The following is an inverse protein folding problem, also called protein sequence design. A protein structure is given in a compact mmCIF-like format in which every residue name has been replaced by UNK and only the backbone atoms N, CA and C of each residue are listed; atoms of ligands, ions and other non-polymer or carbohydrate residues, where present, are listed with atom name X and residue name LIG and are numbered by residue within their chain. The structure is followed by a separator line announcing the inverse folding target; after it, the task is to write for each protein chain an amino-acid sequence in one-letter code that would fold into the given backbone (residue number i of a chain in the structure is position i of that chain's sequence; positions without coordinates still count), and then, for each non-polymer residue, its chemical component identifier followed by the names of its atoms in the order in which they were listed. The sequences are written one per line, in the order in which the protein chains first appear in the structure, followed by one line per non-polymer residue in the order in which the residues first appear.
data_IF_672993967685
#
_entry.id   IF_672993967685
#
_cell.length_a   1.000
_cell.length_b   1.000
_cell.length_c   1.000
_cell.angle_alpha   90.00
_cell.angle_beta   90.00
_cell.angle_gamma   90.00
#
_symmetry.space_group_name_H-M   'P 1'
#
loop_
_entity.id
_entity.type
_entity.pdbx_description
1 polymer ?
#
# COMPACT_ATOMS: atom_id res chain seq x y z
N UNK A 1 27.05 -13.67 -0.68
CA UNK A 1 26.54 -12.35 -1.75
C UNK A 1 26.20 -11.38 -0.70
N UNK A 2 26.07 -10.61 -0.86
CA UNK A 2 25.12 -9.07 -0.39
C UNK A 2 24.19 -9.42 -0.82
N UNK A 3 22.68 -8.63 0.16
CA UNK A 3 21.44 -9.27 -0.31
C UNK A 3 20.74 -7.47 0.28
N UNK A 4 19.75 -7.08 -0.38
CA UNK A 4 19.37 -5.72 0.29
C UNK A 4 17.80 -6.21 -0.23
N UNK A 5 16.93 -5.75 0.86
CA UNK A 5 15.44 -5.76 0.67
C UNK A 5 14.54 -4.18 0.85
N UNK A 6 14.16 -3.74 0.02
CA UNK A 6 13.63 -2.18 -0.02
C UNK A 6 11.86 -3.11 0.35
N UNK A 7 11.35 -2.11 1.42
CA UNK A 7 10.11 -2.45 1.91
C UNK A 7 9.38 -1.16 1.74
N UNK A 8 8.27 -1.53 0.34
CA UNK A 8 7.52 -0.54 0.26
C UNK A 8 6.26 -0.64 0.70
N UNK A 9 5.48 0.40 1.55
CA UNK A 9 4.04 0.45 1.71
C UNK A 9 3.60 1.12 1.06
N UNK A 10 4.57 2.09 0.25
CA UNK A 10 2.88 3.63 -0.69
C UNK A 10 3.75 3.28 -1.91
N UNK A 11 2.81 3.93 -3.01
CA UNK A 11 3.41 3.99 -3.92
C UNK A 11 4.72 5.07 -4.43
N UNK A 12 4.15 6.32 -3.49
CA UNK A 12 4.66 7.45 -3.47
C UNK A 12 6.25 6.78 -2.75
N UNK A 13 6.45 6.31 -2.06
CA UNK A 13 8.14 5.53 -1.83
C UNK A 13 8.34 5.25 -3.34
N UNK A 14 8.04 5.08 -4.01
CA UNK A 14 8.73 4.59 -5.18
C UNK A 14 9.41 5.73 -6.25
N UNK A 15 8.57 6.66 -5.86
CA UNK A 15 7.96 7.81 -6.56
C UNK A 15 9.70 9.00 -6.52
N UNK A 16 9.87 8.80 -5.27
CA UNK A 16 11.10 9.34 -5.13
C UNK A 16 11.88 9.12 -5.36
N UNK A 17 12.89 10.38 -5.96
CA UNK A 17 14.13 10.85 -6.43
C UNK A 17 15.24 9.28 -5.92
N UNK A 18 15.30 9.55 -4.43
CA UNK A 18 16.05 8.37 -2.97
C UNK A 18 15.71 7.48 -3.70
N UNK A 19 14.82 6.69 -4.39
CA UNK A 19 14.74 5.68 -4.18
C UNK A 19 15.28 4.96 -5.39
N UNK A 20 15.24 5.55 -6.53
CA UNK A 20 16.04 5.36 -7.55
C UNK A 20 17.30 4.78 -7.85
N UNK A 21 17.87 6.18 -6.92
CA UNK A 21 19.56 6.80 -6.32
C UNK A 21 20.09 5.67 -5.66
N UNK A 22 18.93 4.83 -4.79
CA UNK A 22 19.79 3.98 -4.08
C UNK A 22 19.87 2.71 -4.64
N UNK A 23 18.72 2.34 -5.17
CA UNK A 23 18.50 0.88 -5.88
C UNK A 23 19.78 0.73 -6.80
N UNK A 24 20.27 2.17 -7.78
CA UNK A 24 21.69 1.73 -8.00
C UNK A 24 22.74 2.03 -7.44
N UNK A 25 23.01 2.64 -6.66
CA UNK A 25 23.99 2.30 -5.32
C UNK A 25 23.96 0.87 -4.94
N UNK A 26 23.19 0.24 -4.91
CA UNK A 26 23.48 -1.21 -4.55
C UNK A 26 23.51 -2.44 -5.56
N UNK A 27 22.86 -2.07 -6.72
CA UNK A 27 23.33 -2.62 -7.94
C UNK A 27 24.66 -2.78 -7.72
N UNK A 28 25.48 -1.29 -7.98
CA UNK A 28 26.91 -0.76 -8.39
C UNK A 28 27.84 -1.78 -7.00
N UNK A 29 26.98 -2.13 -6.05
CA UNK A 29 28.03 -2.58 -5.19
C UNK A 29 27.71 -4.00 -4.88
N UNK A 30 27.13 -4.37 -6.30
CA UNK A 30 26.84 -6.45 -6.20
C UNK A 30 26.16 -6.77 -5.44
N UNK A 31 24.95 -5.70 -4.92
CA UNK A 31 23.68 -6.57 -4.02
C UNK A 31 22.61 -7.30 -5.07
N UNK A 32 21.92 -8.68 -4.49
CA UNK A 32 21.15 -8.81 -4.87
C UNK A 32 19.37 -8.25 -4.46
N UNK A 33 18.74 -7.51 -5.29
CA UNK A 33 17.88 -6.77 -4.28
C UNK A 33 16.16 -7.28 -4.77
N UNK A 34 15.83 -7.23 -3.79
CA UNK A 34 14.43 -7.70 -3.70
C UNK A 34 13.50 -6.40 -3.25
N UNK A 35 12.50 -5.89 -3.98
CA UNK A 35 11.63 -4.97 -3.46
C UNK A 35 10.16 -5.63 -3.41
N UNK A 36 10.06 -5.31 -1.90
CA UNK A 36 8.68 -5.92 -1.77
C UNK A 36 7.58 -4.98 -1.40
N UNK A 37 6.91 -4.95 -2.44
CA UNK A 37 5.66 -4.27 -2.60
C UNK A 37 4.59 -5.11 -1.40
N UNK A 38 4.72 -4.06 -0.04
CA UNK A 38 4.12 -4.28 1.29
C UNK A 38 3.27 -3.15 1.32
N UNK A 39 2.21 -2.84 0.54
CA UNK A 39 1.18 -2.05 0.40
C UNK A 39 -0.19 -2.80 0.71
N UNK A 40 -0.87 -2.45 1.95
CA UNK A 40 -2.35 -3.27 1.66
C UNK A 40 -3.45 -2.48 1.17
N UNK A 41 -3.10 -1.10 0.33
CA UNK A 41 -3.53 -0.80 -0.94
C UNK A 41 -3.62 -1.45 -1.50
N UNK A 42 -4.13 -2.65 -1.86
CA UNK A 42 -3.43 -3.68 -3.37
C UNK A 42 -3.77 -3.25 -4.73
N UNK A 43 -4.38 -2.07 -5.00
CA UNK A 43 -5.14 -1.65 -6.03
C UNK A 43 -2.90 -0.49 -6.40
N UNK A 44 -3.11 -0.44 -5.29
CA UNK A 44 -1.40 0.20 -5.74
C UNK A 44 -0.22 -0.47 -6.38
N UNK A 45 -0.58 -1.76 -6.18
CA UNK A 45 0.56 -2.76 -6.25
C UNK A 45 0.59 -2.90 -8.17
N UNK A 46 -0.36 -2.66 -8.60
CA UNK A 46 0.18 -2.80 -9.82
C UNK A 46 0.52 -1.55 -10.35
N UNK A 47 0.21 -0.72 -10.08
CA UNK A 47 0.22 0.73 -10.46
C UNK A 47 2.16 0.75 -9.68
N UNK A 48 2.45 0.40 -9.15
CA UNK A 48 3.95 0.30 -7.93
C UNK A 48 4.76 -0.23 -8.92
N UNK A 49 4.04 -1.54 -9.83
CA UNK A 49 5.00 -2.41 -10.89
C UNK A 49 5.03 -2.11 -12.02
N UNK A 50 4.19 -1.02 -12.39
CA UNK A 50 4.27 -0.30 -13.61
C UNK A 50 5.43 0.84 -13.30
N UNK A 51 5.30 1.70 -12.48
CA UNK A 51 6.49 2.67 -12.35
C UNK A 51 7.89 2.06 -12.20
N UNK A 52 7.85 0.66 -11.46
CA UNK A 52 9.23 0.32 -11.73
C UNK A 52 9.21 -0.55 -13.11
N UNK A 53 8.30 -1.27 -13.83
CA UNK A 53 8.58 -1.04 -15.15
C UNK A 53 9.02 0.03 -15.99
N UNK A 54 8.61 1.28 -15.70
CA UNK A 54 9.21 2.47 -16.32
C UNK A 54 10.76 2.96 -16.06
N UNK A 55 11.07 3.10 -14.56
CA UNK A 55 11.93 2.54 -14.40
C UNK A 55 13.44 1.77 -14.94
N UNK A 56 13.16 0.70 -15.27
CA UNK A 56 13.73 -0.24 -15.87
C UNK A 56 14.11 -0.24 -17.23
N UNK A 57 13.08 0.75 -17.87
CA UNK A 57 13.25 1.46 -19.68
C UNK A 57 14.05 2.78 -19.38
N UNK A 58 14.81 3.28 -18.10
CA UNK A 58 15.69 4.59 -17.87
C UNK A 58 16.41 3.91 -17.09
N UNK A 59 16.82 3.15 -16.59
CA UNK A 59 17.93 2.47 -16.17
C UNK A 59 17.74 0.73 -16.19
N UNK A 60 19.37 0.25 -16.11
CA UNK A 60 19.75 -1.11 -15.74
C UNK A 60 19.39 -1.57 -13.85
N UNK A 61 18.26 -2.18 -14.31
CA UNK A 61 17.94 -2.50 -13.13
C UNK A 61 17.64 -4.25 -12.87
N UNK A 62 18.93 -4.86 -14.20
CA UNK A 62 18.75 -6.01 -14.19
C UNK A 62 19.28 -7.21 -12.64
N UNK A 63 18.80 -7.82 -12.23
CA UNK A 63 18.85 -8.56 -10.61
C UNK A 63 17.73 -8.04 -9.43
N UNK A 64 17.02 -6.35 -9.99
CA UNK A 64 16.26 -6.26 -9.07
C UNK A 64 14.58 -7.07 -9.04
N UNK A 65 14.62 -8.38 -7.99
CA UNK A 65 13.29 -8.56 -7.94
C UNK A 65 12.35 -8.04 -7.29
N UNK A 66 11.00 -8.01 -8.13
CA UNK A 66 9.89 -7.27 -7.21
C UNK A 66 8.76 -8.46 -6.76
N UNK A 67 8.39 -8.14 -5.76
CA UNK A 67 7.47 -9.05 -5.02
C UNK A 67 6.51 -8.48 -4.09
N UNK A 68 5.29 -9.46 -4.39
CA UNK A 68 4.01 -8.63 -3.22
C UNK A 68 3.69 -9.57 -2.30
N UNK A 69 2.91 -9.14 -1.10
CA UNK A 69 2.65 -9.83 0.04
C UNK A 69 2.34 -11.16 -0.33
N UNK A 70 1.05 -10.94 -1.41
CA UNK A 70 0.30 -12.07 -2.36
C UNK A 70 1.51 -13.58 -2.78
N UNK A 71 3.05 -13.08 -3.47
CA UNK A 71 3.90 -13.81 -2.98
C UNK A 71 4.65 -14.39 -2.09
N UNK A 72 4.62 -13.70 -0.73
CA UNK A 72 5.05 -14.17 0.45
C UNK A 72 4.16 -14.85 0.71
N UNK A 73 3.08 -15.23 0.92
CA UNK A 73 1.65 -16.05 1.29
C UNK A 73 0.97 -16.42 0.31
N UNK A 74 1.71 -16.86 -0.40
CA UNK A 74 0.98 -17.27 -1.70
C UNK A 74 0.56 -19.03 -1.24
N UNK A 75 1.96 -19.73 -0.35
CA UNK A 75 1.81 -21.32 -0.09
C UNK A 75 0.59 -21.49 1.15
N UNK A 76 0.67 -20.06 2.64
CA UNK A 76 0.22 -20.44 3.63
C UNK A 76 -1.51 -20.64 3.58
N UNK A 77 -1.19 -21.77 4.96
CA UNK A 77 -2.75 -21.89 5.03
C UNK A 77 -3.64 -20.48 5.61
N UNK A 78 -4.67 -20.46 5.08
CA UNK A 78 -5.70 -19.77 5.24
C UNK A 78 -6.75 -20.36 5.52
N UNK A 79 -8.17 -19.54 5.89
CA UNK A 79 -9.60 -19.85 5.80
C UNK A 79 -10.15 -19.52 4.54
N UNK A 80 -11.12 -20.46 4.20
CA UNK A 80 -12.39 -20.27 3.10
C UNK A 80 -12.85 -18.91 3.32
N UNK A 81 -13.23 -17.99 2.19
CA UNK A 81 -13.90 -16.91 2.24
C UNK A 81 -15.03 -17.27 2.40
N UNK A 82 -15.85 -16.16 2.89
CA UNK A 82 -17.45 -16.39 3.48
C UNK A 82 -18.21 -15.82 2.51
N UNK A 83 -19.24 -15.79 2.30
CA UNK A 83 -20.22 -15.21 1.21
C UNK A 83 -20.31 -13.82 1.24
N UNK A 84 -20.41 -13.01 2.50
CA UNK A 84 -20.04 -11.23 3.32
C UNK A 84 -18.73 -11.13 3.13
N UNK A 85 -17.65 -11.48 2.92
CA UNK A 85 -16.18 -11.00 2.96
C UNK A 85 -16.48 -10.48 1.33
N UNK A 86 -17.12 -10.93 0.05
CA UNK A 86 -16.72 -9.68 -0.63
C UNK A 86 -17.85 -10.16 -1.98
N UNK A 87 -18.47 -9.55 -2.68
CA UNK A 87 -19.19 -9.19 -4.12
C UNK A 87 -18.78 -10.12 -4.55
N UNK A 88 -19.21 -10.85 -5.09
CA UNK A 88 -19.07 -11.58 -7.23
C UNK A 88 -20.13 -11.05 -7.59
N UNK A 89 -19.94 -10.09 -8.09
CA UNK A 89 -21.12 -9.36 -9.30
C UNK A 89 -20.76 -10.64 -10.61
N UNK A 90 -21.90 -11.13 -11.12
CA UNK A 90 -22.11 -11.59 -12.37
C UNK A 90 -22.35 -10.57 -13.26
N UNK A 91 -21.54 -10.14 -14.17
CA UNK A 91 -21.86 -9.25 -15.35
C UNK A 91 -21.92 -9.83 -16.40
N UNK A 92 -22.29 -10.94 -16.78
CA UNK A 92 -22.82 -11.26 -17.87
C UNK A 92 -23.77 -11.12 -18.53
N UNK A 93 -24.47 -10.50 -17.97
CA UNK A 93 -25.90 -10.03 -18.50
C UNK A 93 -25.93 -8.36 -18.41
N UNK A 94 -25.13 -7.32 -18.24
CA UNK A 94 -24.87 -6.22 -18.05
C UNK A 94 -24.58 -6.00 -19.59
N UNK A 95 -24.83 -4.57 -19.75
CA UNK A 95 -23.91 -4.04 -20.93
C UNK A 95 -22.56 -3.10 -20.80
N UNK A 96 -21.84 -3.64 -21.77
CA UNK A 96 -20.52 -4.10 -21.55
C UNK A 96 -19.79 -2.31 -22.81
N UNK A 97 -19.44 -1.55 -21.86
CA UNK A 97 -18.75 -0.37 -23.06
C UNK A 97 -17.26 -0.38 -22.67
N UNK A 98 -16.24 -0.75 -23.54
CA UNK A 98 -15.54 -1.10 -23.76
C UNK A 98 -14.42 0.60 -24.28
N UNK A 99 -13.30 1.11 -23.42
CA UNK A 99 -12.54 2.27 -23.41
C UNK A 99 -11.40 1.94 -23.14
N UNK A 100 -10.02 3.08 -23.08
CA UNK A 100 -8.71 2.71 -22.81
C UNK A 100 -7.87 4.04 -21.52
N UNK A 101 -7.45 3.19 -20.75
CA UNK A 101 -6.68 4.62 -19.83
C UNK A 101 -4.78 4.14 -20.38
N UNK A 102 -4.65 5.21 -21.75
CA UNK A 102 -3.50 4.81 -22.12
C UNK A 102 -3.83 3.64 -23.01
N UNK A 103 -2.44 2.49 -22.84
CA UNK A 103 -2.59 1.41 -23.45
C UNK A 103 -3.79 -0.13 -23.11
N UNK A 104 -3.79 0.55 -21.89
CA UNK A 104 -4.63 -0.36 -21.07
C UNK A 104 -5.93 -0.60 -21.25
N UNK A 105 -6.85 -1.73 -21.78
CA UNK A 105 -7.87 -1.72 -21.46
C UNK A 105 -8.80 -1.46 -20.69
N UNK A 106 -10.09 -0.64 -20.81
CA UNK A 106 -10.97 -0.36 -19.34
C UNK A 106 -11.93 -1.28 -20.10
N UNK A 107 -12.99 -2.28 -19.21
CA UNK A 107 -14.39 -2.52 -19.84
C UNK A 107 -15.18 -2.00 -18.54
N UNK A 108 -16.23 -1.53 -18.94
CA UNK A 108 -17.25 -0.72 -17.92
C UNK A 108 -18.54 -1.54 -17.92
N UNK A 109 -19.18 -2.04 -17.11
CA UNK A 109 -20.47 -2.61 -17.14
C UNK A 109 -21.31 -2.06 -16.27
N UNK A 110 -22.47 -1.50 -17.09
CA UNK A 110 -24.03 -1.21 -17.28
C UNK A 110 -24.88 -1.99 -17.04
N UNK A 111 -25.65 -1.98 -15.88
CA UNK A 111 -26.87 -2.18 -15.73
C UNK A 111 -28.52 -1.55 -16.95
N UNK A 112 -29.29 -1.97 -16.49
CA UNK A 112 -30.67 -1.45 -17.42
C UNK A 112 -31.11 -0.15 -16.96
N UNK A 113 -30.68 0.15 -16.09
CA UNK A 113 -31.17 1.65 -15.20
C UNK A 113 -29.89 2.93 -15.51
N UNK A 114 -28.56 2.10 -15.96
CA UNK A 114 -28.01 3.07 -16.62
C UNK A 114 -26.84 3.11 -15.59
N UNK A 115 -26.85 2.74 -14.71
CA UNK A 115 -26.05 2.63 -13.33
C UNK A 115 -24.59 1.91 -13.90
N UNK A 116 -23.24 2.36 -13.70
CA UNK A 116 -22.09 1.87 -13.10
C UNK A 116 -22.20 0.56 -12.21
N UNK A 117 -22.03 -0.51 -12.67
CA UNK A 117 -22.10 -1.82 -11.60
C UNK A 117 -20.30 -1.81 -11.14
N UNK A 118 -19.76 -2.33 -12.09
CA UNK A 118 -18.54 -3.01 -12.67
C UNK A 118 -17.58 -1.59 -13.39
N UNK A 119 -16.39 -1.49 -12.88
CA UNK A 119 -15.22 -1.23 -14.15
C UNK A 119 -14.00 -2.23 -13.83
N UNK A 120 -13.59 -3.11 -15.04
CA UNK A 120 -12.55 -4.07 -14.92
C UNK A 120 -11.33 -3.33 -15.68
N UNK A 121 -10.48 -3.08 -15.29
CA UNK A 121 -8.91 -2.51 -16.06
C UNK A 121 -7.88 -3.67 -16.14
N UNK A 122 -7.32 -4.12 -17.54
CA UNK A 122 -6.92 -4.87 -18.11
C UNK A 122 -5.35 -4.80 -18.55
N UNK A 123 -4.30 -5.56 -18.16
CA UNK A 123 -3.25 -5.80 -18.94
C UNK A 123 -3.00 -5.72 -20.33
N UNK A 124 -1.67 -5.03 -20.93
CA UNK A 124 -1.22 -5.68 -22.75
C UNK A 124 -2.06 -7.04 -22.80
N UNK A 125 -1.79 -7.56 -21.64
CA UNK A 125 -1.92 -9.28 -22.51
C UNK A 125 -3.03 -9.66 -21.62
N UNK A 126 -4.53 -9.31 -21.56
CA UNK A 126 -5.86 -9.17 -21.20
C UNK A 126 -5.63 -9.74 -20.20
N UNK A 127 -4.94 -10.00 -19.20
CA UNK A 127 -5.05 -10.18 -17.65
C UNK A 127 -5.34 -8.89 -16.88
N UNK A 128 -6.82 -9.53 -15.97
CA UNK A 128 -7.83 -8.54 -15.25
C UNK A 128 -6.31 -7.72 -14.36
N UNK A 129 -6.11 -6.69 -13.88
CA UNK A 129 -5.07 -6.02 -12.88
C UNK A 129 -6.44 -5.29 -11.85
N UNK A 130 -7.67 -4.75 -11.83
CA UNK A 130 -8.49 -4.97 -11.11
C UNK A 130 -10.16 -4.98 -11.43
N UNK A 131 -10.84 -5.48 -10.82
CA UNK A 131 -12.36 -4.85 -10.92
C UNK A 131 -12.88 -3.93 -9.64
N UNK A 132 -13.04 -2.91 -10.12
CA UNK A 132 -14.01 -2.00 -9.08
C UNK A 132 -15.69 -2.18 -8.94
N UNK A 133 -16.18 -2.27 -8.15
CA UNK A 133 -17.45 -2.25 -7.92
C UNK A 133 -18.29 -0.63 -7.39
N UNK A 134 -19.01 -0.54 -7.75
CA UNK A 134 -19.63 0.79 -7.47
C UNK A 134 -20.73 0.56 -6.73
N UNK A 135 -21.92 1.08 -5.69
CA UNK A 135 -22.93 1.52 -5.61
C UNK A 135 -23.93 2.08 -6.63
N UNK A 136 -25.33 2.56 -6.50
CA UNK A 136 -26.26 3.01 -6.97
C UNK A 136 -25.64 4.21 -7.61
N UNK A 137 -24.84 5.09 -6.08
CA UNK A 137 -24.36 6.25 -6.81
C UNK A 137 -23.30 6.45 -7.21
N UNK A 138 -22.84 5.51 -7.82
CA UNK A 138 -21.14 5.60 -8.33
C UNK A 138 -20.29 5.71 -7.70
N UNK A 139 -20.40 5.31 -6.18
CA UNK A 139 -19.27 5.06 -5.29
C UNK A 139 -18.48 4.17 -5.12
N UNK A 140 -17.45 4.09 -5.28
CA UNK A 140 -16.55 2.63 -4.72
C UNK A 140 -17.18 1.91 -3.23
N UNK A 141 -17.32 0.69 -4.11
CA UNK A 141 -17.98 0.14 -2.50
C UNK A 141 -16.48 -0.97 -2.42
N UNK A 142 -15.71 -1.86 -3.14
CA UNK A 142 -15.22 -2.88 -3.42
C UNK A 142 -14.25 -2.55 -4.76
N UNK A 143 -12.41 -3.53 -4.34
CA UNK A 143 -12.33 -3.06 -5.40
C UNK A 143 -11.80 -4.79 -5.15
N UNK A 144 -11.22 -5.83 -6.38
CA UNK A 144 -11.03 -6.87 -6.54
C UNK A 144 -9.49 -6.80 -7.25
N UNK A 145 -8.50 -7.10 -6.92
CA UNK A 145 -7.55 -7.47 -7.23
C UNK A 145 -6.55 -8.81 -7.78
N UNK A 146 -6.00 -8.71 -8.82
CA UNK A 146 -5.87 -9.99 -9.61
C UNK A 146 -4.17 -9.93 -10.02
N UNK A 147 -3.71 -11.32 -9.62
CA UNK A 147 -2.32 -11.36 -10.56
C UNK A 147 -2.23 -11.49 -11.57
N UNK A 148 -0.66 -11.70 -12.00
CA UNK A 148 -0.39 -12.12 -13.46
C UNK A 148 -0.97 -13.51 -13.71
N UNK A 149 -1.38 -14.09 -13.39
CA UNK A 149 -2.33 -15.65 -13.97
C UNK A 149 -3.91 -15.31 -13.46
N UNK A 150 -4.24 -14.46 -13.40
CA UNK A 150 -5.38 -14.07 -13.63
C UNK A 150 -6.33 -14.01 -11.99
N UNK A 151 -5.66 -14.74 -11.09
CA UNK A 151 -6.24 -15.25 -10.05
C UNK A 151 -6.49 -13.84 -8.56
N UNK A 152 -7.82 -14.04 -7.93
CA UNK A 152 -8.11 -13.04 -6.93
C UNK A 152 -6.87 -13.19 -5.68
N UNK A 153 -6.07 -12.15 -5.91
CA UNK A 153 -5.36 -12.03 -4.03
C UNK A 153 -5.32 -11.54 -3.28
N UNK A 154 -6.26 -9.82 -3.87
CA UNK A 154 -6.89 -8.76 -2.99
C UNK A 154 -7.81 -8.29 -2.96
N UNK A 155 -8.09 -8.03 -1.87
CA UNK A 155 -10.16 -7.37 -1.89
C UNK A 155 -9.61 -6.34 -0.85
N UNK A 156 -10.53 -4.53 -1.69
CA UNK A 156 -11.02 -4.22 -0.58
C UNK A 156 -12.08 -3.79 -0.59
N UNK A 157 -12.45 -3.07 0.82
CA UNK A 157 -13.57 -2.73 0.60
C UNK A 157 -14.07 -1.14 1.14
N UNK A 158 -14.45 -0.27 0.57
CA UNK A 158 -14.57 0.70 0.96
C UNK A 158 -15.89 1.63 1.46
N UNK A 159 -16.29 2.50 2.58
CA UNK A 159 -17.25 2.96 2.91
C UNK A 159 -16.99 4.17 2.92
N UNK A 160 -18.13 4.97 2.46
CA UNK A 160 -17.68 6.73 2.07
C UNK A 160 -16.47 7.25 1.26
N UNK A 161 -15.78 6.73 0.37
CA UNK A 161 -15.06 6.90 -0.20
C UNK A 161 -13.48 6.45 0.54
N UNK A 162 -13.80 5.92 2.07
CA UNK A 162 -12.32 5.01 2.86
C UNK A 162 -12.54 4.01 2.53
N UNK A 163 -10.69 3.55 2.28
CA UNK A 163 -10.51 2.28 2.58
C UNK A 163 -10.53 1.48 3.67
N UNK A 164 -11.33 0.84 3.99
CA UNK A 164 -11.79 0.21 5.63
C UNK A 164 -10.83 -0.86 5.68
N UNK A 165 -11.27 -1.52 4.86
CA UNK A 165 -10.57 -3.23 4.86
C UNK A 165 -9.68 -3.36 3.98
N UNK A 166 -8.81 -4.15 3.94
CA UNK A 166 -7.91 -5.25 2.85
C UNK A 166 -8.20 -6.40 3.19
N UNK A 167 -8.47 -7.23 1.95
CA UNK A 167 -8.15 -8.86 2.48
C UNK A 167 -7.22 -9.46 1.41
N UNK A 168 -6.22 -10.07 2.19
CA UNK A 168 -5.12 -10.46 1.32
C UNK A 168 -5.69 -12.26 1.43
N UNK A 169 -5.26 -12.85 0.37
CA UNK A 169 -5.82 -14.29 -0.22
C UNK A 169 -4.37 -14.95 -0.96
N UNK A 170 -4.17 -16.35 -0.34
CA UNK A 170 -3.08 -16.91 -0.67
C UNK A 170 -3.81 -17.79 -2.42
N UNK A 171 -2.50 -18.19 -2.72
CA UNK A 171 -2.94 -18.98 -4.28
C UNK A 171 -4.06 -19.89 -4.36
N UNK A 172 -4.47 -20.11 -3.20
CA UNK A 172 -5.54 -21.05 -3.00
C UNK A 172 -7.16 -20.77 -2.93
N UNK A 173 -6.97 -19.20 -2.58
CA UNK A 173 -8.38 -17.73 -2.78
C UNK A 173 -8.56 -18.45 -1.19
N UNK A 174 -7.90 -18.53 -0.26
CA UNK A 174 -7.89 -18.53 1.54
C UNK A 174 -7.40 -17.18 1.65
N UNK A 175 -8.70 -16.77 2.48
CA UNK A 175 -8.19 -15.48 3.35
C UNK A 175 -7.25 -15.70 4.34
N UNK A 176 -6.05 -15.08 4.32
CA UNK A 176 -4.76 -14.93 5.05
C UNK A 176 -4.44 -14.08 5.87
N UNK A 177 -4.74 -12.49 5.42
CA UNK A 177 -4.54 -11.51 6.33
C UNK A 177 -6.08 -10.70 5.89
N UNK A 178 -7.07 -10.28 6.87
CA UNK A 178 -7.35 -9.13 7.19
C UNK A 178 -6.85 -7.78 7.65
N UNK A 179 -6.50 -6.78 6.88
CA UNK A 179 -6.40 -5.56 7.24
C UNK A 179 -7.07 -4.54 7.62
N UNK A 180 -7.52 -4.12 8.80
CA UNK A 180 -8.38 -2.97 8.71
C UNK A 180 -8.35 -1.45 9.29
N UNK A 181 -8.32 -0.52 8.73
CA UNK A 181 -8.16 0.43 8.53
C UNK A 181 -9.05 1.82 9.91
N UNK A 182 -8.52 2.55 10.76
CA UNK A 182 -8.80 3.20 12.12
C UNK A 182 -8.79 4.48 11.47
N UNK A 183 -9.86 5.22 11.30
CA UNK A 183 -9.48 7.26 12.13
C UNK A 183 -9.07 7.12 12.88
N UNK A 184 -8.07 7.61 13.30
CA UNK A 184 -7.66 7.93 14.83
C UNK A 184 -7.67 9.32 14.70
N UNK A 185 -7.64 10.02 16.17
CA UNK A 185 -7.21 11.67 16.18
C UNK A 185 -5.57 11.93 16.11
N UNK A 186 -5.34 12.47 16.06
CA UNK A 186 -3.67 13.06 15.52
C UNK A 186 -3.47 14.17 16.18
N UNK A 187 -2.70 14.73 17.28
CA UNK A 187 -2.36 15.65 17.83
C UNK A 187 -0.82 15.91 17.20
N UNK A 188 -0.68 16.88 16.28
CA UNK A 188 0.40 17.25 16.12
C UNK A 188 1.41 18.91 16.40
N UNK A 189 2.10 18.60 16.72
CA UNK A 189 3.18 20.10 17.31
C UNK A 189 3.73 20.52 16.18
N UNK A 190 3.85 21.82 15.95
CA UNK A 190 4.97 22.42 15.06
C UNK A 190 5.76 23.57 16.21
N UNK A 191 6.84 23.50 16.08
CA UNK A 191 8.13 24.72 15.16
C UNK A 191 7.87 25.55 14.75
N UNK A 192 7.17 26.83 15.04
CA UNK A 192 7.35 27.74 13.57
C UNK A 192 8.20 29.04 14.44
N UNK A 193 9.58 29.34 13.54
CA UNK A 193 10.10 30.76 13.87
C UNK A 193 9.27 31.85 13.02
N UNK A 194 9.77 32.96 14.05
CA UNK A 194 9.39 34.04 13.59
C UNK A 194 9.61 34.65 12.24
N UNK A 195 10.36 34.01 11.93
CA UNK A 195 10.88 34.44 10.70
C UNK A 195 9.78 33.69 9.67
N UNK A 196 9.22 32.63 9.74
CA UNK A 196 8.85 32.07 8.82
C UNK A 196 7.88 32.63 7.97
N UNK A 197 7.88 32.58 6.49
CA UNK A 197 6.91 32.86 5.51
C UNK A 197 5.96 32.18 4.63
N UNK A 198 5.63 31.04 5.65
CA UNK A 198 4.94 30.04 5.94
C UNK A 198 3.70 30.66 6.47
N UNK A 199 2.28 31.01 5.91
CA UNK A 199 1.21 31.41 6.42
C UNK A 199 0.94 30.49 7.58
N UNK A 200 0.53 30.08 8.59
CA UNK A 200 -0.22 29.02 9.95
C UNK A 200 -1.70 28.61 9.64
N UNK A 201 -1.67 27.21 9.20
CA UNK A 201 -2.88 27.34 8.92
C UNK A 201 -3.92 27.21 10.05
N UNK A 202 -5.16 27.93 9.92
CA UNK A 202 -5.84 28.51 10.75
C UNK A 202 -6.36 27.16 12.33
N UNK A 203 -6.50 26.17 11.79
CA UNK A 203 -6.29 24.67 12.85
C UNK A 203 -5.50 24.62 13.88
N UNK A 204 -4.45 25.18 13.80
CA UNK A 204 -3.11 25.41 14.73
C UNK A 204 -3.29 26.30 15.80
N UNK A 205 -3.62 25.93 17.22
CA UNK A 205 -3.86 26.82 17.98
C UNK A 205 -2.05 26.78 18.84
N UNK A 206 -1.73 28.17 19.29
CA UNK A 206 -0.55 28.57 20.27
C UNK A 206 -0.07 27.58 21.16
N UNK A 207 0.04 26.92 21.78
CA UNK A 207 0.56 26.33 23.34
C UNK A 207 0.59 26.45 24.02
N UNK A 208 -0.34 26.89 24.93
CA UNK A 208 -0.43 27.76 26.14
C UNK A 208 0.47 27.73 27.27
N UNK A 209 1.20 29.13 27.72
CA UNK A 209 2.69 29.33 28.77
C UNK A 209 3.63 29.72 27.84
N UNK A 210 3.89 29.89 26.59
CA UNK A 210 4.99 30.15 25.69
C UNK A 210 5.36 32.09 25.91
N UNK A 211 6.68 32.44 26.08
CA UNK A 211 7.08 32.91 25.97
C UNK A 211 7.04 33.64 24.84
N UNK A 212 6.03 35.24 24.78
CA UNK A 212 6.26 35.79 23.53
C UNK A 212 7.18 36.32 22.74
N UNK A 213 8.45 36.13 23.15
CA UNK A 213 9.61 36.10 22.49
C UNK A 213 10.65 35.30 22.03
N UNK A 214 10.09 33.96 22.14
CA UNK A 214 10.92 32.86 21.81
C UNK A 214 11.15 32.93 20.55
N UNK A 215 12.51 32.91 20.29
CA UNK A 215 12.62 32.41 18.67
C UNK A 215 11.91 31.42 17.94
N UNK A 216 11.41 30.86 18.48
CA UNK A 216 10.04 29.65 17.63
C UNK A 216 8.96 29.77 18.89
N UNK A 217 7.85 29.29 17.99
CA UNK A 217 6.60 29.66 18.98
C UNK A 217 6.09 27.87 18.32
N UNK A 218 5.76 27.31 19.43
CA UNK A 218 4.60 26.14 19.27
C UNK A 218 3.54 26.13 19.39
N UNK A 219 3.07 26.01 18.10
CA UNK A 219 1.66 25.36 17.91
C UNK A 219 1.10 23.60 17.84
N UNK A 220 -0.37 23.53 18.25
CA UNK A 220 -0.64 22.30 18.36
C UNK A 220 -2.20 22.10 17.47
N UNK A 221 -1.38 21.29 16.03
CA UNK A 221 -3.26 21.25 15.38
C UNK A 221 -3.40 19.48 16.07
N UNK A 222 -5.12 19.72 15.48
CA UNK A 222 -5.72 18.43 15.94
C UNK A 222 -6.01 18.27 14.25
N UNK A 223 -5.01 17.00 14.08
CA UNK A 223 -5.81 16.41 12.44
C UNK A 223 -6.59 14.85 12.83
N UNK A 224 -6.40 14.44 11.76
CA UNK A 224 -6.44 12.68 11.66
C UNK A 224 -5.32 12.21 10.92
N UNK A 225 -5.18 10.76 11.57
CA UNK A 225 -4.06 9.66 11.32
C UNK A 225 -4.74 8.31 10.82
N UNK A 226 -4.42 7.84 9.57
CA UNK A 226 -4.83 6.06 9.73
C UNK A 226 -4.16 5.05 10.42
N UNK A 227 -4.48 4.33 11.47
CA UNK A 227 -4.64 3.69 12.17
C UNK A 227 -4.51 2.22 11.00
N UNK A 228 -3.68 1.58 10.74
CA UNK A 228 -3.93 -0.17 9.78
C UNK A 228 -3.59 -1.42 10.72
N UNK A 229 -4.62 -2.25 11.44
CA UNK A 229 -4.51 -3.07 12.08
C UNK A 229 -4.29 -4.51 10.96
N UNK A 230 -3.73 -5.63 11.43
CA UNK A 230 -3.98 -6.64 10.97
C UNK A 230 -4.27 -7.62 11.61
N UNK A 231 -4.95 -8.95 10.99
CA UNK A 231 -5.63 -10.23 11.97
C UNK A 231 -4.96 -11.14 10.86
N UNK A 232 -4.24 -12.15 11.08
CA UNK A 232 -3.32 -13.37 10.45
C UNK A 232 -4.26 -14.19 10.71
N UNK A 233 -5.43 -15.16 9.53
CA UNK A 233 -5.81 -16.44 9.87
C UNK A 233 -5.45 -17.36 9.31
N UNK A 234 -4.15 -17.42 9.83
CA UNK A 234 -2.94 -18.97 9.93
C UNK A 234 -3.24 -19.53 11.33
N UNK A 235 -3.26 -18.62 12.17
CA UNK A 235 -2.73 -19.02 13.52
C UNK A 235 -3.73 -17.74 14.58
N UNK A 236 -4.37 -17.06 13.71
CA UNK A 236 -5.41 -16.46 14.84
C UNK A 236 -4.83 -14.60 15.77
N UNK A 237 -3.37 -14.48 14.97
CA UNK A 237 -2.91 -13.69 15.70
C UNK A 237 -3.40 -12.04 15.46
N UNK A 238 -3.02 -10.98 16.31
CA UNK A 238 -3.80 -9.98 16.15
C UNK A 238 -2.66 -8.96 16.05
N UNK A 239 -1.81 -7.74 15.27
CA UNK A 239 -1.25 -6.85 14.82
C UNK A 239 -1.88 -5.50 15.31
N UNK A 240 -1.88 -5.04 16.42
CA UNK A 240 -2.81 -3.67 16.45
C UNK A 240 -1.30 -2.71 16.15
N UNK A 241 -0.64 -2.40 15.23
CA UNK A 241 0.52 -2.07 14.23
C UNK A 241 0.87 -2.84 13.39
N UNK A 242 0.93 -1.93 12.12
CA UNK A 242 1.30 -2.64 11.24
C UNK A 242 3.00 -2.43 10.90
N UNK A 243 3.46 -2.05 11.52
CA UNK A 243 4.26 -2.13 11.32
C UNK A 243 5.55 -3.58 12.27
N UNK A 244 4.44 -3.83 13.45
CA UNK A 244 4.38 -5.22 13.97
C UNK A 244 4.57 -6.52 13.13
N UNK A 245 3.53 -6.11 12.13
CA UNK A 245 3.33 -7.20 10.97
C UNK A 245 4.09 -7.52 10.01
N UNK A 246 5.06 -5.90 9.65
CA UNK A 246 5.81 -5.74 8.73
C UNK A 246 7.09 -6.26 9.08
N UNK A 247 7.34 -6.11 10.24
CA UNK A 247 8.22 -7.04 11.08
C UNK A 247 8.50 -8.41 10.96
N UNK A 248 7.25 -8.78 11.49
CA UNK A 248 6.76 -10.27 11.11
C UNK A 248 7.27 -10.87 9.85
N UNK A 249 6.58 -10.49 9.07
CA UNK A 249 6.91 -10.01 7.63
C UNK A 249 8.53 -10.47 7.12
N UNK A 250 9.15 -9.62 7.26
CA UNK A 250 10.54 -9.21 7.40
C UNK A 250 11.23 -10.81 8.09
N UNK A 251 10.95 -10.88 9.14
CA UNK A 251 10.86 -12.28 10.29
C UNK A 251 10.93 -13.55 9.27
N UNK A 252 10.03 -13.72 8.90
CA UNK A 252 9.42 -15.38 7.75
C UNK A 252 10.66 -14.91 6.75
N UNK A 253 10.84 -13.94 6.16
CA UNK A 253 12.05 -13.69 5.28
C UNK A 253 13.08 -14.45 5.09
N UNK A 254 13.26 -15.08 6.41
CA UNK A 254 14.87 -15.66 6.54
C UNK A 254 15.99 -14.70 6.11
N UNK A 255 15.56 -13.34 6.26
CA UNK A 255 16.76 -12.34 6.41
C UNK A 255 18.05 -12.46 6.68
N UNK A 256 18.97 -12.57 7.66
CA UNK A 256 19.95 -12.64 8.59
C UNK A 256 21.15 -12.17 7.58
N UNK A 257 21.67 -10.85 8.00
CA UNK A 257 22.55 -10.25 7.24
C UNK A 257 21.99 -9.72 5.91
N UNK A 258 20.88 -8.99 5.79
CA UNK A 258 20.23 -8.79 4.50
C UNK A 258 19.74 -7.01 5.01
N UNK A 259 20.73 -6.25 4.33
CA UNK A 259 20.26 -4.98 4.65
C UNK A 259 18.52 -4.08 3.76
N UNK A 260 18.04 -4.00 5.40
CA UNK A 260 16.42 -3.68 5.00
C UNK A 260 16.27 -1.96 4.58
N UNK A 261 15.75 -1.48 3.57
CA UNK A 261 15.28 0.10 2.74
C UNK A 261 14.25 0.27 3.02
N UNK A 262 13.97 1.18 3.69
CA UNK A 262 12.36 1.53 3.96
C UNK A 262 12.64 3.55 3.63
N UNK A 263 10.99 3.83 3.34
CA UNK A 263 10.87 5.05 3.59
C UNK A 263 10.97 6.09 4.48
N UNK A 264 11.76 7.27 4.45
CA UNK A 264 12.23 7.66 5.65
C UNK A 264 11.15 7.69 6.17
N UNK A 265 9.54 8.44 5.62
CA UNK A 265 8.81 8.79 6.48
C UNK A 265 8.14 7.77 7.24
N UNK A 266 8.47 6.20 7.06
CA UNK A 266 8.09 5.36 7.86
C UNK A 266 8.73 4.85 8.79
N UNK A 267 10.48 5.19 8.72
CA UNK A 267 11.57 4.69 9.19
C UNK A 267 11.42 5.00 10.76
N UNK A 268 10.23 5.84 11.73
CA UNK A 268 10.29 6.24 13.05
C UNK A 268 9.22 5.38 13.52
N UNK A 269 7.86 4.93 13.13
CA UNK A 269 7.45 3.71 13.55
C UNK A 269 8.02 2.58 13.32
N UNK A 270 8.26 2.05 12.40
CA UNK A 270 9.42 0.69 12.09
C UNK A 270 10.28 0.85 13.23
N UNK A 271 11.31 1.54 13.32
CA UNK A 271 12.38 1.49 14.49
C UNK A 271 12.13 1.29 15.98
N UNK A 272 10.57 1.25 16.24
CA UNK A 272 10.17 0.60 17.43
C UNK A 272 9.78 -0.67 17.22
N UNK A 273 10.12 -1.77 16.15
CA UNK A 273 10.41 -3.06 16.18
C UNK A 273 11.41 -3.87 15.23
N UNK A 274 12.14 -2.86 14.98
CA UNK A 274 12.81 -3.99 14.44
C UNK A 274 14.59 -3.52 15.16
N UNK A 275 14.41 -3.47 16.21
CA UNK A 275 15.89 -3.45 17.04
C UNK A 275 16.93 -4.52 16.69
N UNK A 276 17.96 -3.65 16.14
CA UNK A 276 19.39 -4.35 15.83
C UNK A 276 19.83 -4.81 13.99
N UNK A 277 18.36 -4.92 13.74
CA UNK A 277 19.01 -4.51 11.89
C UNK A 277 19.59 -3.29 11.50
N UNK A 278 19.80 -3.25 10.60
CA UNK A 278 20.52 -2.48 9.72
C UNK A 278 19.66 -1.68 8.71
N UNK A 279 18.75 -0.85 9.67
CA UNK A 279 17.70 -0.44 8.57
C UNK A 279 18.05 1.07 8.03
N UNK A 280 18.26 1.05 6.29
CA UNK A 280 18.34 2.35 5.85
C UNK A 280 17.34 2.80 5.35
N UNK A 281 17.03 4.45 4.96
CA UNK A 281 16.41 4.96 4.60
C UNK A 281 16.56 5.29 2.98
N UNK A 282 15.87 5.86 2.13
CA UNK A 282 15.70 6.18 0.68
C UNK A 282 14.58 7.52 0.69
#
# INVERSE_FOLDING_TARGET
MKQAIFLVTTIQGIRKPTFLKQLLSLISDDYQIVVLLAMTDFDEIWQAEREIKLLRLRADLDGVRTISLADVYADHDGVALKNSDYLTTDVSNLATHDSHSGKLKVSRYVDHDGNIVAETLFAEDETRLHTIFFDKNSRIIQINNYDHQNHLFGIEKFTDNFLEESLLLNAKSDLIFRFTNYVSPLKSSFAIASTSVIPLPQELTVIAGQKNDAAQKLYEGQGQTIVTKAISYSDYHRYDDINAFYHQVLMNMDIEGVRTYLDINDIVDASKYLPGKRIFNY
#
